data_IF_039929253553
#
_entry.id   IF_039929253553
#
_cell.length_a   1.000
_cell.length_b   1.000
_cell.length_c   1.000
_cell.angle_alpha   90.00
_cell.angle_beta   90.00
_cell.angle_gamma   90.00
#
_symmetry.space_group_name_H-M   'P 1'
#
loop_
_entity.id
_entity.type
_entity.pdbx_description
1 polymer ?
#
# COMPACT_ATOMS: atom_id res chain seq x y z
N UNK A 1 31.52 -20.82 -31.16
CA UNK A 1 30.53 -21.13 -30.57
C UNK A 1 30.58 -20.23 -28.77
N UNK A 2 29.93 -19.64 -29.23
CA UNK A 2 29.81 -18.43 -28.17
C UNK A 2 28.56 -17.91 -27.71
N UNK A 3 27.72 -18.25 -26.71
CA UNK A 3 25.96 -18.22 -26.59
C UNK A 3 25.51 -16.53 -26.50
N UNK A 4 24.52 -16.16 -26.94
CA UNK A 4 23.58 -15.10 -27.11
C UNK A 4 22.85 -15.78 -26.15
N UNK A 5 22.87 -15.69 -24.65
CA UNK A 5 21.84 -16.21 -23.84
C UNK A 5 21.62 -15.08 -23.67
N UNK A 6 20.21 -14.90 -24.50
CA UNK A 6 18.63 -13.86 -24.14
C UNK A 6 18.58 -13.82 -22.84
N UNK A 7 19.03 -12.99 -21.74
CA UNK A 7 18.36 -12.84 -20.64
C UNK A 7 17.17 -12.21 -21.06
N UNK A 8 16.23 -13.21 -20.05
CA UNK A 8 14.73 -12.84 -20.23
C UNK A 8 14.25 -11.08 -19.46
N UNK A 9 14.21 -10.67 -20.39
CA UNK A 9 13.87 -8.91 -20.57
C UNK A 9 12.71 -9.29 -19.14
N UNK A 10 12.68 -8.30 -18.02
CA UNK A 10 11.61 -8.43 -17.06
C UNK A 10 10.40 -7.58 -17.89
N UNK A 11 9.23 -8.49 -18.08
CA UNK A 11 7.95 -7.60 -18.33
C UNK A 11 7.40 -6.48 -17.80
N UNK A 12 7.88 -5.42 -18.50
CA UNK A 12 7.28 -4.13 -17.39
C UNK A 12 5.97 -3.85 -18.59
N UNK A 13 4.62 -2.99 -17.87
CA UNK A 13 3.69 -2.73 -18.86
C UNK A 13 3.72 -1.05 -18.36
N UNK A 14 3.78 -0.58 -19.23
CA UNK A 14 3.40 0.95 -19.15
C UNK A 14 2.67 1.49 -18.96
N UNK A 15 2.12 2.72 -18.03
CA UNK A 15 1.11 3.27 -17.90
C UNK A 15 1.03 4.33 -17.71
N UNK A 16 0.43 5.59 -18.22
CA UNK A 16 0.62 6.59 -18.48
C UNK A 16 -0.77 7.43 -17.74
N UNK A 17 -0.09 8.00 -16.38
CA UNK A 17 -1.38 8.75 -15.60
C UNK A 17 -0.99 10.21 -15.94
N UNK A 18 -1.96 11.13 -15.70
CA UNK A 18 -2.19 12.50 -15.52
C UNK A 18 -2.47 12.72 -13.86
N UNK A 19 -1.28 13.60 -13.46
CA UNK A 19 -0.95 13.70 -11.85
C UNK A 19 -1.77 15.41 -11.40
N UNK A 20 -2.27 15.33 -10.86
CA UNK A 20 -2.91 16.51 -10.28
C UNK A 20 -1.83 17.34 -10.21
N UNK A 21 -1.74 18.68 -10.31
CA UNK A 21 -0.50 19.86 -9.97
C UNK A 21 -0.32 19.29 -8.48
N UNK A 22 -0.45 19.45 -7.61
CA UNK A 22 -0.56 19.16 -5.92
C UNK A 22 0.01 17.94 -5.81
N UNK A 23 -0.14 16.74 -6.50
CA UNK A 23 -0.01 15.58 -6.15
C UNK A 23 1.76 15.26 -6.87
N UNK A 24 2.16 15.97 -8.04
CA UNK A 24 3.14 16.36 -8.61
C UNK A 24 4.15 17.36 -8.27
N UNK A 25 3.70 18.25 -7.64
CA UNK A 25 4.45 18.61 -6.75
C UNK A 25 5.32 18.41 -5.31
N UNK A 26 4.24 16.97 -5.00
CA UNK A 26 4.94 16.24 -3.62
C UNK A 26 5.64 15.19 -4.35
N UNK A 27 5.90 14.83 -5.29
CA UNK A 27 6.38 13.83 -5.86
C UNK A 27 7.76 15.02 -6.30
N UNK A 28 7.73 15.68 -7.03
CA UNK A 28 9.24 16.10 -6.83
C UNK A 28 9.74 16.86 -5.57
N UNK A 29 9.53 17.32 -4.93
CA UNK A 29 10.02 17.70 -3.86
C UNK A 29 10.63 16.72 -3.15
N UNK A 30 9.98 15.10 -3.23
CA UNK A 30 10.58 14.00 -2.57
C UNK A 30 11.84 13.39 -3.16
N UNK A 31 11.67 13.65 -4.63
CA UNK A 31 12.61 13.25 -5.16
C UNK A 31 13.81 14.02 -5.37
N UNK A 32 13.62 15.26 -5.28
CA UNK A 32 14.94 16.35 -4.72
C UNK A 32 15.14 15.60 -3.44
N UNK A 33 14.45 15.79 -2.90
CA UNK A 33 15.45 15.40 -1.36
C UNK A 33 15.71 14.01 -0.95
N UNK A 34 15.44 12.98 -1.65
CA UNK A 34 16.01 11.95 -1.82
C UNK A 34 16.97 11.50 -2.61
N UNK A 35 17.56 12.17 -3.83
CA UNK A 35 18.17 12.31 -5.27
C UNK A 35 17.87 11.25 -5.89
N UNK A 36 16.33 11.21 -6.15
CA UNK A 36 16.23 10.14 -6.57
C UNK A 36 15.13 10.58 -8.66
N UNK A 37 15.07 9.75 -9.37
CA UNK A 37 14.06 10.62 -10.32
C UNK A 37 12.32 10.48 -9.73
N UNK A 38 11.88 11.21 -10.50
CA UNK A 38 10.33 11.08 -10.18
C UNK A 38 9.66 10.07 -10.10
N UNK A 39 10.72 9.46 -11.69
CA UNK A 39 9.51 8.10 -11.98
C UNK A 39 9.68 7.00 -11.36
N UNK A 40 11.23 6.96 -10.40
CA UNK A 40 11.68 5.83 -9.31
C UNK A 40 10.30 6.06 -8.12
N UNK A 41 10.62 7.48 -7.58
CA UNK A 41 9.92 7.92 -6.44
C UNK A 41 7.90 7.11 -6.32
N UNK A 42 7.52 7.35 -7.81
CA UNK A 42 6.34 7.14 -7.73
C UNK A 42 6.20 5.38 -8.12
N UNK A 43 7.10 5.19 -8.55
CA UNK A 43 7.26 3.76 -8.06
C UNK A 43 7.12 3.08 -7.07
N UNK A 44 7.64 3.81 -6.36
CA UNK A 44 8.06 3.20 -4.59
C UNK A 44 6.89 3.52 -4.25
N UNK A 45 6.39 4.60 -4.16
CA UNK A 45 4.64 5.06 -3.57
C UNK A 45 3.59 4.50 -3.76
N UNK A 46 3.61 3.94 -4.98
CA UNK A 46 2.95 2.74 -5.50
C UNK A 46 2.81 1.33 -5.12
N UNK A 47 4.09 1.09 -4.86
CA UNK A 47 4.41 -0.22 -4.17
C UNK A 47 3.73 -0.27 -3.01
N UNK A 48 4.65 0.83 -1.98
CA UNK A 48 4.22 1.40 -0.73
C UNK A 48 2.51 1.32 -0.26
N UNK A 49 1.78 2.00 -1.31
CA UNK A 49 0.26 1.88 -1.30
C UNK A 49 -0.44 0.90 -1.37
N UNK A 50 0.27 -0.05 -2.01
CA UNK A 50 -0.22 -1.27 -2.59
C UNK A 50 -0.17 -2.01 -1.16
N UNK A 51 1.31 -1.95 -0.59
CA UNK A 51 1.40 -2.63 0.18
C UNK A 51 0.67 -2.38 2.59
N UNK A 52 0.73 -0.86 2.05
CA UNK A 52 -0.19 -0.34 3.30
C UNK A 52 -1.59 -0.84 3.30
N UNK A 53 -2.21 -1.38 1.99
CA UNK A 53 -3.55 -1.35 1.55
C UNK A 53 -3.69 -3.00 1.79
N UNK A 54 -2.79 -3.61 1.60
CA UNK A 54 -2.83 -5.30 2.36
C UNK A 54 -2.62 -5.09 3.80
N UNK A 55 -1.90 -4.04 4.46
CA UNK A 55 -1.98 -4.59 5.04
C UNK A 55 -2.68 -3.92 6.43
N UNK A 56 -3.27 -2.81 5.88
CA UNK A 56 -4.86 -2.78 6.59
C UNK A 56 -6.17 -3.63 5.97
N UNK A 57 -5.79 -4.03 5.39
CA UNK A 57 -6.59 -5.75 4.86
C UNK A 57 -6.77 -6.31 6.06
N UNK A 58 -4.99 -7.10 6.34
CA UNK A 58 -5.12 -8.27 7.09
C UNK A 58 -5.46 -7.65 8.62
N UNK A 59 -4.71 -6.44 8.97
CA UNK A 59 -5.15 -5.91 10.60
C UNK A 59 -6.59 -5.81 10.64
N UNK A 60 -7.59 -5.48 9.56
CA UNK A 60 -8.94 -5.99 9.73
C UNK A 60 -9.64 -7.38 9.89
N UNK A 61 -8.74 -8.28 9.18
CA UNK A 61 -9.23 -9.08 9.46
C UNK A 61 -8.52 -9.92 10.69
N UNK A 62 -7.84 -9.40 11.17
CA UNK A 62 -7.03 -10.17 12.40
C UNK A 62 -8.09 -9.82 13.70
N UNK A 63 -8.32 -8.29 13.56
CA UNK A 63 -9.54 -7.85 14.26
C UNK A 63 -10.95 -8.09 14.23
N UNK A 64 -11.49 -8.59 13.36
CA UNK A 64 -12.62 -9.56 12.96
C UNK A 64 -12.69 -10.98 13.46
N UNK A 65 -11.29 -11.49 13.16
CA UNK A 65 -11.01 -12.74 13.57
C UNK A 65 -11.35 -12.94 15.39
N UNK A 66 -10.54 -12.13 15.70
CA UNK A 66 -10.50 -11.43 17.49
C UNK A 66 -11.98 -11.41 17.90
N UNK A 67 -12.94 -10.66 17.28
CA UNK A 67 -14.02 -9.86 17.54
C UNK A 67 -15.09 -11.52 17.83
N UNK A 68 -14.40 -12.58 16.68
CA UNK A 68 -15.67 -13.39 16.46
C UNK A 68 -15.51 -15.06 17.19
N UNK A 69 -14.13 -14.74 18.09
CA UNK A 69 -13.57 -15.84 18.53
C UNK A 69 -13.74 -15.47 20.53
N UNK A 70 -13.93 -14.04 20.42
CA UNK A 70 -14.05 -13.75 22.24
C UNK A 70 -15.36 -14.23 22.54
N UNK A 71 -15.17 -15.05 24.05
CA UNK A 71 -16.34 -15.05 24.63
C UNK A 71 -16.55 -14.48 25.52
N UNK A 72 -15.72 -13.31 25.85
CA UNK A 72 -15.74 -12.16 26.78
C UNK A 72 -16.93 -11.10 26.42
N UNK A 73 -18.41 -11.35 27.08
CA UNK A 73 -18.61 -10.12 26.30
C UNK A 73 -18.17 -8.41 26.83
N UNK A 74 -17.64 -8.25 27.42
CA UNK A 74 -16.81 -7.17 28.00
C UNK A 74 -15.89 -6.88 26.48
N UNK A 75 -14.75 -7.66 26.53
CA UNK A 75 -13.69 -7.95 25.19
C UNK A 75 -14.53 -7.44 23.29
N UNK A 76 -15.80 -8.43 23.81
CA UNK A 76 -16.51 -8.53 22.40
C UNK A 76 -17.20 -6.48 22.23
N UNK A 77 -17.48 -6.09 22.93
CA UNK A 77 -17.93 -4.86 23.04
C UNK A 77 -17.02 -4.09 22.55
N UNK A 78 -15.49 -4.49 23.48
CA UNK A 78 -14.47 -3.26 22.72
C UNK A 78 -13.81 -3.40 21.16
N UNK A 79 -13.76 -5.21 20.91
CA UNK A 79 -13.41 -5.43 19.47
C UNK A 79 -14.53 -4.87 18.22
N UNK A 80 -15.79 -4.80 18.49
CA UNK A 80 -16.69 -4.54 18.10
C UNK A 80 -16.70 -2.93 17.68
N UNK A 81 -16.32 -2.22 18.86
CA UNK A 81 -16.31 -0.40 17.95
C UNK A 81 -15.06 -0.31 18.13
N UNK A 82 -13.78 -1.10 18.07
CA UNK A 82 -12.70 -1.03 17.42
C UNK A 82 -12.82 -1.35 15.84
N UNK A 83 -13.49 -2.14 15.34
CA UNK A 83 -14.07 -2.94 14.07
C UNK A 83 -14.85 -1.60 13.75
N UNK A 84 -15.69 -1.02 14.29
CA UNK A 84 -16.72 0.14 14.16
C UNK A 84 -16.16 1.25 13.69
N UNK A 85 -14.80 1.73 14.42
CA UNK A 85 -13.66 2.97 14.30
C UNK A 85 -12.87 2.52 12.76
N UNK A 86 -12.67 0.89 12.66
CA UNK A 86 -11.80 0.93 11.25
C UNK A 86 -12.15 1.01 9.68
N UNK A 87 -13.10 0.49 10.00
CA UNK A 87 -14.14 0.78 8.87
C UNK A 87 -14.78 1.95 8.47
N UNK A 88 -15.68 2.41 9.52
CA UNK A 88 -16.51 3.62 9.62
C UNK A 88 -15.69 4.98 9.78
N UNK A 89 -14.66 4.50 10.29
CA UNK A 89 -14.06 5.99 10.72
C UNK A 89 -14.88 7.39 10.96
N UNK A 90 -15.01 7.57 12.31
CA UNK A 90 -15.96 8.76 12.98
C UNK A 90 -15.87 9.76 12.28
#
# INVERSE_FOLDING_TARGET
>A
MVYTGAMPASKHVRRSVSLPVQVARQVDRLAKRRRLSDNRVLVELIEEGIEAQKQKEKAFFELAERFRSSTDPAETKELGNELGRFVFGE
#
